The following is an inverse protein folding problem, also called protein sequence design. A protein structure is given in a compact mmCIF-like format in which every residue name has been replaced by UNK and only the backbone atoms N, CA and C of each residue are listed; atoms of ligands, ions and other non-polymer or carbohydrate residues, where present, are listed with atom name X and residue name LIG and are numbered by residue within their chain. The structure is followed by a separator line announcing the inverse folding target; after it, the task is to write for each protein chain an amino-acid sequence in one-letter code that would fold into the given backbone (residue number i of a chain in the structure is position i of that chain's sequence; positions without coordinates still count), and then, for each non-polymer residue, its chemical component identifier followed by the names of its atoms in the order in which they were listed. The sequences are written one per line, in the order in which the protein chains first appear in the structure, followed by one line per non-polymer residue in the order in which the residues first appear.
data_IF_295561890534
#
_entry.id   IF_295561890534
#
_cell.length_a   1.000
_cell.length_b   1.000
_cell.length_c   1.000
_cell.angle_alpha   90.00
_cell.angle_beta   90.00
_cell.angle_gamma   90.00
#
_symmetry.space_group_name_H-M   'P 1'
#
loop_
_entity.id
_entity.type
_entity.pdbx_description
1 polymer ?
#
# COMPACT_ATOMS: atom_id res chain seq x y z
N UNK A 1 -11.17 -0.65 0.65
CA UNK A 1 -9.80 -0.53 0.40
C UNK A 1 -9.07 0.50 -0.61
N UNK A 2 -9.53 0.43 -1.85
CA UNK A 2 -9.20 1.38 -2.94
C UNK A 2 -9.69 2.90 -2.72
N UNK A 3 -10.07 3.18 -1.81
CA UNK A 3 -10.15 4.71 -1.51
C UNK A 3 -8.89 5.05 -0.13
N UNK A 4 -8.46 4.12 0.83
CA UNK A 4 -7.70 3.94 1.43
C UNK A 4 -6.49 4.38 0.89
N UNK A 5 -6.06 3.22 0.26
CA UNK A 5 -4.49 3.93 -0.66
C UNK A 5 -4.47 5.07 -1.62
N UNK A 6 -6.24 5.71 -2.10
CA UNK A 6 -6.19 7.11 -2.66
C UNK A 6 -5.55 7.93 -1.67
N UNK A 7 -6.16 7.65 -0.31
CA UNK A 7 -5.75 8.61 0.86
C UNK A 7 -4.87 8.88 1.08
N UNK A 8 -4.00 7.35 1.21
CA UNK A 8 -2.42 7.58 1.90
C UNK A 8 -2.04 8.10 0.63
N UNK A 9 -1.74 7.92 -0.74
CA UNK A 9 -0.92 8.75 -1.47
C UNK A 9 -1.24 9.71 -1.92
N UNK A 10 -2.43 10.68 -1.78
CA UNK A 10 -3.23 11.92 -2.53
C UNK A 10 -2.19 12.93 -2.21
N UNK A 11 -1.10 13.34 -1.62
CA UNK A 11 0.05 14.23 -1.91
C UNK A 11 0.79 14.24 -3.44
N UNK A 12 0.79 12.66 -3.78
CA UNK A 12 1.56 12.01 -4.92
C UNK A 12 0.42 12.52 -6.21
N UNK A 13 -0.91 12.18 -6.23
CA UNK A 13 -1.43 12.17 -7.13
C UNK A 13 -2.42 13.45 -7.40
N UNK A 14 -2.27 14.56 -6.36
CA UNK A 14 -3.23 16.07 -6.03
C UNK A 14 -2.32 16.46 -6.13
N UNK A 15 -1.13 16.56 -5.44
CA UNK A 15 0.17 17.82 -5.29
C UNK A 15 1.00 17.61 -6.59
N UNK A 16 1.20 16.55 -7.38
CA UNK A 16 2.48 15.43 -7.95
C UNK A 16 1.77 15.39 -9.31
N UNK A 17 2.64 14.77 -10.06
CA UNK A 17 2.16 14.33 -11.52
C UNK A 17 1.96 13.02 -11.41
N UNK A 18 1.87 12.42 -9.85
CA UNK A 18 1.72 10.61 -9.60
C UNK A 18 0.84 10.22 -10.24
N UNK A 19 0.23 8.81 -9.96
CA UNK A 19 -0.51 8.29 -10.50
C UNK A 19 -0.33 7.12 -8.84
N UNK A 20 -1.96 6.70 -9.36
CA UNK A 20 -2.17 5.34 -7.97
C UNK A 20 -2.85 4.09 -8.41
N UNK A 21 -2.48 3.22 -8.55
CA UNK A 21 -3.66 2.16 -9.02
C UNK A 21 -3.57 0.82 -7.83
N UNK A 22 -4.75 0.61 -8.28
CA UNK A 22 -4.77 -0.59 -6.65
C UNK A 22 -5.96 -1.91 -7.39
N UNK A 23 -5.31 -3.01 -7.54
CA UNK A 23 -6.31 -4.25 -7.75
C UNK A 23 -6.27 -5.04 -6.45
N UNK A 24 -7.28 -5.92 -6.44
CA UNK A 24 -8.20 -6.74 -5.89
C UNK A 24 -8.80 -8.10 -6.67
N UNK A 25 -8.14 -8.49 -5.97
CA UNK A 25 -8.29 -10.63 -6.97
C UNK A 25 -8.29 -11.69 -5.89
N UNK A 26 -9.57 -12.33 -5.92
CA UNK A 26 -9.28 -13.60 -5.62
C UNK A 26 -8.23 -14.29 -5.91
N UNK A 27 -7.18 -14.77 -5.15
CA UNK A 27 -6.19 -15.34 -5.23
C UNK A 27 -4.96 -14.88 -4.66
N UNK A 28 -3.64 -14.91 -5.05
CA UNK A 28 -2.16 -14.86 -4.31
C UNK A 28 -1.88 -13.31 -4.92
N UNK A 29 -0.63 -12.69 -4.47
CA UNK A 29 -0.02 -11.66 -4.12
C UNK A 29 0.04 -11.08 -5.78
N UNK A 30 0.72 -12.57 -6.17
CA UNK A 30 0.93 -12.58 -8.21
C UNK A 30 0.43 -12.72 -9.06
N UNK A 31 -0.86 -13.20 -8.54
CA UNK A 31 -2.34 -13.08 -9.36
C UNK A 31 -2.57 -11.67 -9.41
N UNK A 32 -2.77 -10.81 -8.35
CA UNK A 32 -2.69 -9.33 -7.74
C UNK A 32 -1.66 -8.44 -8.76
N UNK A 33 -0.49 -8.52 -8.58
CA UNK A 33 0.73 -7.70 -9.55
C UNK A 33 0.13 -8.14 -10.93
N UNK A 34 -0.13 -9.53 -10.98
CA UNK A 34 -0.21 -9.78 -12.90
C UNK A 34 -1.28 -8.81 -13.46
N UNK A 35 -2.27 -8.76 -12.80
CA UNK A 35 -4.17 -8.14 -12.71
C UNK A 35 -3.28 -6.63 -13.25
N UNK A 36 -2.31 -5.55 -12.62
CA UNK A 36 -1.97 -4.85 -12.83
C UNK A 36 -1.18 -4.90 -14.49
N UNK A 37 -1.21 -5.87 -14.84
CA UNK A 37 -0.81 -5.76 -16.21
C UNK A 37 1.14 -6.05 -16.04
N UNK A 38 1.97 -6.43 -14.76
CA UNK A 38 3.28 -6.99 -14.72
C UNK A 38 3.15 -8.20 -15.34
N UNK A 39 4.01 -8.52 -16.28
CA UNK A 39 4.14 -9.62 -16.72
C UNK A 39 6.21 -10.50 -16.07
N UNK A 40 6.83 -9.75 -15.75
CA UNK A 40 7.83 -9.60 -15.84
C UNK A 40 8.31 -8.67 -14.48
N UNK A 41 8.95 -9.10 -13.57
CA UNK A 41 9.08 -8.66 -12.24
C UNK A 41 9.54 -9.54 -11.27
N UNK A 42 10.15 -8.60 -10.24
CA UNK A 42 10.40 -9.90 -8.86
C UNK A 42 8.87 -9.42 -7.54
N UNK A 43 9.17 -10.55 -6.84
CA UNK A 43 8.41 -9.94 -5.73
C UNK A 43 9.06 -11.02 -4.48
N UNK A 44 8.79 -10.28 -3.19
CA UNK A 44 9.12 -10.86 -1.89
C UNK A 44 9.05 -10.50 -0.53
N UNK A 45 8.56 -11.91 0.03
CA UNK A 45 7.98 -11.43 1.52
C UNK A 45 8.50 -10.64 2.20
N UNK A 46 7.55 -9.24 2.68
CA UNK A 46 8.35 -8.76 3.52
C UNK A 46 7.53 -9.04 4.83
N UNK A 47 8.33 -8.19 5.99
CA UNK A 47 7.29 -8.45 7.45
C UNK A 47 6.30 -7.28 7.37
N UNK A 48 5.04 -7.21 8.13
CA UNK A 48 4.37 -6.40 8.21
C UNK A 48 4.93 -4.81 8.97
N UNK A 49 6.18 -4.90 9.76
CA UNK A 49 6.40 -3.84 10.40
C UNK A 49 7.33 -2.66 8.77
N UNK A 50 8.10 -4.23 7.93
CA UNK A 50 8.53 -3.01 6.71
C UNK A 50 7.68 -2.59 5.82
N UNK A 51 6.44 -2.87 5.57
CA UNK A 51 5.20 -2.87 5.02
C UNK A 51 4.98 -1.59 5.17
N UNK A 52 4.30 -1.56 6.81
CA UNK A 52 3.58 -0.18 7.59
C UNK A 52 5.20 0.71 7.84
N UNK A 53 6.03 0.36 7.54
CA UNK A 53 7.44 1.51 6.94
C UNK A 53 6.98 2.47 5.96
N UNK A 54 7.04 1.26 5.20
CA UNK A 54 7.00 2.06 3.41
C UNK A 54 5.28 2.60 3.11
N UNK A 55 4.58 2.22 4.01
CA UNK A 55 2.79 3.03 4.16
C UNK A 55 3.10 4.04 4.84
N UNK A 56 3.86 4.18 5.86
CA UNK A 56 3.99 5.73 6.81
C UNK A 56 4.82 6.68 5.80
N UNK A 57 6.00 5.95 5.28
CA UNK A 57 7.03 7.13 4.42
C UNK A 57 5.96 7.95 3.16
N UNK A 58 5.20 6.93 2.57
CA UNK A 58 4.39 7.27 1.17
C UNK A 58 3.52 8.15 2.05
N UNK A 59 2.93 8.16 2.99
CA UNK A 59 1.63 8.92 3.50
C UNK A 59 2.75 10.28 4.08
N UNK A 60 3.64 9.96 4.36
CA UNK A 60 4.36 11.33 5.21
C UNK A 60 4.55 12.29 3.93
N UNK A 61 5.31 11.74 3.04
CA UNK A 61 5.85 12.74 1.85
C UNK A 61 4.62 12.97 1.22
N UNK A 62 5.42 14.01 0.10
CA UNK A 62 4.93 14.49 -1.22
C UNK A 62 4.80 14.76 -2.09
N UNK A 63 5.34 13.38 -2.48
CA UNK A 63 5.97 13.06 -4.14
C UNK A 63 7.43 14.09 -4.42
N UNK A 64 7.31 14.04 -5.36
CA UNK A 64 8.40 14.93 -6.03
C UNK A 64 8.64 16.91 -6.07
N UNK A 65 7.25 16.72 -5.88
CA UNK A 65 6.68 18.26 -6.21
C UNK A 65 6.17 18.52 -5.04
N UNK A 66 5.14 17.81 -4.21
CA UNK A 66 4.19 18.37 -3.52
C UNK A 66 4.64 18.58 -2.06
N UNK A 67 4.08 19.36 -0.83
CA UNK A 67 4.86 19.45 0.51
C UNK A 67 4.80 17.82 1.17
N UNK A 68 6.03 17.40 1.99
CA UNK A 68 5.56 16.87 2.88
C UNK A 68 4.46 16.99 3.97
N UNK A 69 3.89 16.29 4.19
CA UNK A 69 2.62 15.90 5.42
C UNK A 69 3.01 15.65 6.52
N UNK A 70 4.29 14.75 6.97
CA UNK A 70 4.96 14.73 8.19
C UNK A 70 4.72 12.94 8.49
N UNK A 71 5.13 12.66 9.52
CA UNK A 71 5.11 11.25 10.07
C UNK A 71 3.69 10.66 10.84
N UNK A 72 3.14 11.97 11.46
CA UNK A 72 1.97 11.85 12.16
C UNK A 72 0.51 11.04 10.85
N UNK A 73 0.73 11.77 10.18
CA UNK A 73 -0.58 11.81 8.87
C UNK A 73 -0.07 10.39 8.12
N UNK A 74 1.13 9.83 7.83
CA UNK A 74 1.56 8.83 7.43
C UNK A 74 1.08 7.74 8.23
N UNK A 75 1.30 7.68 9.71
CA UNK A 75 0.87 6.36 10.46
C UNK A 75 -0.16 6.31 10.20
N UNK A 76 -1.32 7.57 10.46
CA UNK A 76 -2.71 7.34 10.56
C UNK A 76 -2.81 6.71 9.34
N UNK A 77 -2.85 7.07 8.04
CA UNK A 77 -2.69 6.40 6.40
C UNK A 77 -2.58 4.54 6.34
N UNK A 78 -1.52 4.89 7.39
CA UNK A 78 -0.82 3.27 6.96
C UNK A 78 -1.85 2.23 8.20
N UNK A 79 -1.90 2.59 9.07
CA UNK A 79 -3.24 1.55 9.82
C UNK A 79 -4.56 2.11 9.20
N UNK A 80 -5.42 2.98 8.66
CA UNK A 80 -6.53 3.58 8.15
C UNK A 80 -6.49 2.82 7.20
N UNK A 81 -5.00 2.06 6.41
CA UNK A 81 -5.07 1.03 5.21
C UNK A 81 -5.41 -0.27 5.80
N UNK A 82 -4.41 -0.75 6.56
CA UNK A 82 -4.44 -2.35 7.70
C UNK A 82 -6.04 -2.03 7.76
N UNK A 83 -7.10 -0.97 8.47
CA UNK A 83 -8.02 -1.34 8.91
C UNK A 83 -8.81 -1.66 7.58
N UNK A 84 -8.94 -1.15 7.08
CA UNK A 84 -9.55 -0.85 5.09
C UNK A 84 -9.54 -2.50 4.58
N UNK A 85 -8.14 -3.34 4.82
CA UNK A 85 -7.56 -4.32 4.19
C UNK A 85 -8.48 -5.68 5.00
N UNK A 86 -8.78 -5.36 6.21
CA UNK A 86 -9.50 -6.37 7.31
C UNK A 86 -11.21 -5.86 7.34
N UNK A 87 -11.66 -5.22 6.42
CA UNK A 87 -12.81 -4.87 6.75
C UNK A 87 -13.28 -4.14 8.08
N UNK A 88 -12.50 -3.78 8.62
CA UNK A 88 -12.41 -3.30 9.59
C UNK A 88 -12.49 -1.64 10.02
N UNK A 89 -12.37 -1.13 9.06
CA UNK A 89 -12.57 0.90 8.57
C UNK A 89 -13.74 1.27 9.39
N UNK A 90 -15.01 0.65 8.88
CA UNK A 90 -16.10 1.19 9.37
C UNK A 90 -16.46 1.64 10.98
N UNK A 91 -15.67 0.93 11.95
CA UNK A 91 -15.74 0.86 13.13
C UNK A 91 -14.71 1.99 13.75
N UNK A 92 -14.01 2.62 12.94
CA UNK A 92 -12.93 3.59 12.96
C UNK A 92 -13.23 4.43 13.87
N UNK A 93 -12.67 4.79 15.45
CA UNK A 93 -11.07 4.22 15.55
C UNK A 93 -11.11 2.56 16.22
N UNK A 94 -10.28 1.90 15.45
CA UNK A 94 -10.28 -0.13 16.12
C UNK A 94 -9.52 0.18 17.26
N UNK A 95 -10.05 -0.78 17.92
CA UNK A 95 -9.06 -1.19 19.33
C UNK A 95 -7.55 -1.44 18.30
N UNK A 96 -6.09 -0.57 18.96
CA UNK A 96 -4.88 -1.07 18.20
C UNK A 96 -4.38 -2.57 18.43
N UNK A 97 -4.44 -2.69 19.56
CA UNK A 97 -4.26 -4.79 19.26
C UNK A 97 -5.11 -5.52 18.43
N UNK A 98 -6.22 -5.14 18.27
CA UNK A 98 -6.75 -5.74 16.88
C UNK A 98 -6.07 -5.20 15.88
N UNK A 99 -5.86 -4.48 15.57
CA UNK A 99 -5.32 -3.56 14.23
C UNK A 99 -3.57 -4.56 14.06
N UNK A 100 -3.06 -4.73 15.22
CA UNK A 100 -1.84 -5.26 15.28
C UNK A 100 -1.72 -6.36 15.25
N UNK A 101 -2.81 -7.19 15.77
CA UNK A 101 -3.07 -8.84 15.30
C UNK A 101 -3.43 -8.97 13.68
N UNK A 102 -4.11 -8.02 13.20
CA UNK A 102 -4.72 -7.94 11.97
C UNK A 102 -3.63 -7.65 10.67
N UNK A 103 -2.71 -6.47 11.08
CA UNK A 103 -1.40 -6.48 10.51
C UNK A 103 -0.69 -7.51 10.41
N UNK A 104 -0.41 -8.46 11.54
CA UNK A 104 0.31 -9.36 11.53
C UNK A 104 -0.09 -11.06 10.86
N UNK A 105 -1.45 -11.26 10.30
CA UNK A 105 -2.27 -12.29 9.72
C UNK A 105 -2.48 -11.71 8.51
N UNK A 106 -2.02 -10.42 7.80
CA UNK A 106 -1.77 -10.42 6.47
C UNK A 106 -0.74 -10.51 5.78
N UNK A 107 -0.08 -11.20 4.77
CA UNK A 107 0.95 -11.37 4.31
C UNK A 107 1.27 -10.83 3.76
N UNK A 108 2.54 -10.16 3.37
CA UNK A 108 2.81 -8.66 3.03
C UNK A 108 4.19 -9.05 2.20
N UNK A 109 4.09 -8.17 1.12
CA UNK A 109 5.36 -8.35 -0.40
C UNK A 109 5.26 -7.31 -0.99
N UNK A 110 7.17 -7.28 -1.25
CA UNK A 110 7.34 -6.18 -1.75
C UNK A 110 7.48 -6.67 -3.21
N UNK A 111 7.16 -5.92 -4.41
CA UNK A 111 7.29 -6.26 -5.82
C UNK A 111 8.20 -5.05 -6.38
N UNK A 112 8.45 -5.36 -7.78
CA UNK A 112 9.42 -4.36 -8.90
C UNK A 112 8.85 -4.97 -9.83
N UNK A 113 8.67 -4.14 -11.54
CA UNK A 113 8.65 -4.62 -12.29
C UNK A 113 9.67 -4.82 -13.27
N UNK A 114 10.71 -5.14 -13.04
CA UNK A 114 12.42 -5.08 -13.45
C UNK A 114 12.46 -3.37 -14.73
N UNK A 115 11.61 -2.70 -13.98
CA UNK A 115 12.25 -1.49 -14.50
C UNK A 115 12.95 -0.48 -14.14
N UNK A 116 13.84 0.41 -14.42
CA UNK A 116 14.15 1.58 -13.88
C UNK A 116 13.07 1.91 -12.85
N UNK A 117 13.97 2.38 -11.67
CA UNK A 117 13.32 3.07 -10.67
C UNK A 117 13.54 4.54 -10.92
N UNK A 118 12.51 5.21 -11.37
CA UNK A 118 12.56 6.94 -11.65
C UNK A 118 11.13 7.47 -10.53
N UNK A 119 11.95 8.18 -9.77
CA UNK A 119 11.21 9.22 -9.34
C UNK A 119 11.13 8.30 -7.52
N UNK A 120 9.69 8.29 -7.09
CA UNK A 120 9.05 8.32 -5.78
C UNK A 120 8.43 6.93 -6.72
N UNK A 121 8.10 5.82 -5.69
CA UNK A 121 7.49 4.74 -5.67
C UNK A 121 7.03 3.97 -4.16
N UNK A 122 5.96 2.92 -4.22
CA UNK A 122 5.44 2.53 -3.50
C UNK A 122 4.85 1.28 -4.24
N UNK A 123 5.38 0.06 -4.27
CA UNK A 123 4.91 -0.75 -4.71
C UNK A 123 5.03 -2.27 -3.51
N UNK A 124 3.52 -2.35 -3.17
CA UNK A 124 3.43 -3.82 -2.48
C UNK A 124 2.00 -4.37 -2.52
N UNK A 125 1.93 -5.70 -2.08
CA UNK A 125 1.00 -6.08 -2.32
C UNK A 125 0.79 -6.98 -1.08
N UNK A 126 -0.39 -7.36 -0.82
CA UNK A 126 -1.25 -7.86 0.30
C UNK A 126 -1.92 -9.47 0.01
N UNK A 127 -1.54 -10.38 1.03
CA UNK A 127 -2.57 -11.56 0.90
C UNK A 127 -3.17 -11.53 2.36
N UNK A 128 -4.98 -11.64 2.07
CA UNK A 128 -5.40 -12.15 3.52
C UNK A 128 -5.87 -13.39 3.08
N UNK A 129 -4.93 -14.39 3.31
CA UNK A 129 -5.15 -15.56 3.97
C UNK A 129 -6.76 -16.71 4.57
N UNK A 130 -6.99 -15.68 5.40
CA UNK A 130 -8.59 -16.14 5.55
C UNK A 130 -9.59 -15.70 4.43
N UNK A 131 -9.67 -14.85 3.67
CA UNK A 131 -10.60 -14.49 2.42
C UNK A 131 -10.06 -15.07 1.32
N UNK A 132 -9.16 -15.68 0.95
CA UNK A 132 -8.06 -15.92 0.04
C UNK A 132 -7.97 -15.01 -1.05
N UNK A 133 -8.06 -13.49 -1.12
CA UNK A 133 -8.11 -12.21 -1.60
C UNK A 133 -6.30 -11.91 -1.23
N UNK A 134 -6.57 -11.23 -2.43
CA UNK A 134 -4.85 -10.37 -2.94
C UNK A 134 -4.97 -9.06 -2.78
N UNK A 135 -4.31 -8.34 -2.92
CA UNK A 135 -4.19 -6.64 -3.73
C UNK A 135 -2.71 -6.54 -3.70
N UNK A 136 -2.41 -5.71 -5.09
CA UNK A 136 -1.25 -5.38 -5.59
C UNK A 136 -1.71 -3.60 -5.05
N UNK A 137 -1.00 -3.08 -4.65
CA UNK A 137 -1.02 -1.39 -5.00
C UNK A 137 0.26 -0.70 -5.86
N UNK A 138 0.54 -0.28 -6.24
CA UNK A 138 1.18 0.56 -7.33
C UNK A 138 1.13 2.29 -7.36
N UNK A 139 2.06 3.37 -6.54
CA UNK A 139 2.19 4.09 -6.88
C UNK A 139 3.33 4.96 -7.34
N UNK A 140 3.31 5.65 -8.31
CA UNK A 140 4.32 6.18 -8.60
C UNK A 140 4.05 7.71 -8.73
N UNK A 141 5.91 8.23 -8.69
CA UNK A 141 5.26 9.91 -8.85
C UNK A 141 6.95 10.28 -9.66
N UNK A 142 6.82 10.64 -10.84
CA UNK A 142 7.81 10.87 -11.42
C UNK A 142 8.45 12.25 -12.09
N UNK A 143 9.78 12.63 -11.52
CA UNK A 143 10.37 13.49 -11.49
C UNK A 143 10.44 14.23 -12.96
#
# INVERSE_FOLDING_TARGET
MALAVRQLVEAWTAESNGKAEVVCVEGSAIDAVSALGISRGHITAITAAHALQWLTWAGASGGAFGRRRGTALGRFGAWWLVAALGGISNDWPTNPDVLGALASELQWFWWDAAEPVLGWQLQLAVELPAEGLAWAISARDAT
#
